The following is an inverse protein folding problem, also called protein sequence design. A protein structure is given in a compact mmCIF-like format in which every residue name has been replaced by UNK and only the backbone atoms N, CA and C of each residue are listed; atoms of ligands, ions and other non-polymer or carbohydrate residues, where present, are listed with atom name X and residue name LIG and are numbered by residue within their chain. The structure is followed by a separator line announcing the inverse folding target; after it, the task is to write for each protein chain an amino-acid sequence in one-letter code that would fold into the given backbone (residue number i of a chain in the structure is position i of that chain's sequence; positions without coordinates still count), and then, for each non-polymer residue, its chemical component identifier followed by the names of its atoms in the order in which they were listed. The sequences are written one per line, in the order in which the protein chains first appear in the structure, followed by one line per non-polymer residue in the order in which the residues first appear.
data_IF_233298584119
#
_entry.id   IF_233298584119
#
_cell.length_a   1.000
_cell.length_b   1.000
_cell.length_c   1.000
_cell.angle_alpha   90.00
_cell.angle_beta   90.00
_cell.angle_gamma   90.00
#
_symmetry.space_group_name_H-M   'P 1'
#
loop_
_entity.id
_entity.type
_entity.pdbx_description
1 polymer ?
2 non-polymer ?
3 water ?
#
# COMPACT_ATOMS: atom_id res chain seq x y z
N UNK A 1 -22.62 -13.72 4.57
CA UNK A 1 -21.61 -13.46 5.65
C UNK A 1 -20.98 -12.08 5.52
N UNK A 2 -20.77 -11.40 6.64
CA UNK A 2 -20.27 -10.03 6.64
C UNK A 2 -18.79 -9.97 6.22
N UNK A 3 -18.01 -10.95 6.67
CA UNK A 3 -16.58 -10.96 6.42
C UNK A 3 -16.26 -12.26 5.69
N UNK A 4 -14.88 -12.02 4.94
CA UNK A 4 -14.16 -13.10 4.26
C UNK A 4 -13.69 -14.16 5.28
N UNK A 5 -13.60 -15.41 4.88
CA UNK A 5 -13.18 -16.49 5.79
C UNK A 5 -11.77 -16.33 6.33
N UNK A 6 -10.87 -15.78 5.53
CA UNK A 6 -9.51 -15.56 6.00
C UNK A 6 -9.41 -14.61 7.19
N UNK A 7 -10.43 -13.80 7.40
CA UNK A 7 -10.47 -12.91 8.54
C UNK A 7 -10.54 -13.69 9.82
N UNK A 8 -11.10 -14.89 9.78
CA UNK A 8 -11.20 -15.74 10.96
C UNK A 8 -10.03 -16.70 11.15
N UNK A 9 -9.28 -16.97 10.10
CA UNK A 9 -8.22 -18.00 10.10
C UNK A 9 -6.77 -17.52 9.85
N UNK A 10 -6.57 -16.26 9.47
CA UNK A 10 -5.26 -15.77 9.07
C UNK A 10 -4.17 -16.04 10.10
N UNK A 11 -3.08 -16.62 9.63
CA UNK A 11 -1.90 -16.97 10.43
C UNK A 11 -0.65 -16.96 9.56
N UNK A 12 0.47 -16.39 10.05
CA UNK A 12 1.73 -16.41 9.30
C UNK A 12 2.15 -17.86 9.08
N UNK A 13 2.45 -18.17 7.83
CA UNK A 13 2.94 -19.50 7.45
C UNK A 13 3.94 -19.40 6.34
N UNK A 14 4.72 -20.45 6.17
CA UNK A 14 5.72 -20.55 5.14
C UNK A 14 7.09 -20.16 5.69
N UNK A 15 8.05 -20.10 4.79
CA UNK A 15 9.37 -19.64 5.15
C UNK A 15 9.34 -18.13 5.29
N UNK A 16 10.29 -17.58 6.01
CA UNK A 16 10.34 -16.16 6.22
C UNK A 16 11.72 -15.59 6.10
N UNK A 17 11.77 -14.28 5.95
CA UNK A 17 13.02 -13.53 5.90
C UNK A 17 12.86 -12.22 6.65
N UNK A 18 13.82 -11.91 7.52
CA UNK A 18 13.82 -10.63 8.21
C UNK A 18 14.82 -9.72 7.48
N UNK A 19 14.41 -8.48 7.25
CA UNK A 19 15.22 -7.47 6.64
C UNK A 19 15.20 -6.27 7.56
N UNK A 20 16.37 -5.64 7.63
CA UNK A 20 16.55 -4.43 8.51
C UNK A 20 17.26 -3.30 7.81
N UNK A 21 17.55 -3.38 6.52
CA UNK A 21 18.00 -2.26 5.70
C UNK A 21 17.05 -2.12 4.52
N UNK A 22 17.21 -1.11 3.70
CA UNK A 22 16.40 -0.96 2.50
C UNK A 22 16.72 -2.13 1.61
N UNK A 23 15.69 -2.86 1.20
CA UNK A 23 15.90 -4.09 0.44
C UNK A 23 14.63 -4.46 -0.33
N UNK A 24 14.85 -4.82 -1.58
CA UNK A 24 13.85 -5.40 -2.47
C UNK A 24 14.25 -6.84 -2.67
N UNK A 25 13.28 -7.74 -2.61
CA UNK A 25 13.58 -9.14 -2.86
C UNK A 25 12.33 -9.96 -3.08
N UNK A 26 12.47 -11.27 -3.03
CA UNK A 26 11.39 -12.21 -3.06
C UNK A 26 11.59 -13.25 -1.98
N UNK A 27 10.50 -13.73 -1.46
CA UNK A 27 10.48 -14.85 -0.53
C UNK A 27 9.50 -15.82 -1.09
N UNK A 28 10.01 -16.97 -1.49
CA UNK A 28 9.22 -17.83 -2.29
C UNK A 28 8.95 -17.03 -3.55
N UNK A 29 7.70 -16.99 -3.85
CA UNK A 29 7.17 -16.31 -5.01
C UNK A 29 6.51 -15.00 -4.69
N UNK A 30 6.77 -14.42 -3.52
CA UNK A 30 6.18 -13.17 -3.07
C UNK A 30 7.22 -12.08 -3.15
N UNK A 31 6.94 -10.97 -3.82
CA UNK A 31 7.81 -9.85 -3.83
C UNK A 31 7.67 -9.04 -2.56
N UNK A 32 8.77 -8.50 -2.06
CA UNK A 32 8.75 -7.63 -0.88
C UNK A 32 9.67 -6.44 -1.05
N UNK A 33 9.41 -5.42 -0.24
CA UNK A 33 10.34 -4.33 -0.12
C UNK A 33 10.17 -3.73 1.26
N UNK A 34 11.32 -3.44 1.88
CA UNK A 34 11.41 -2.56 3.01
C UNK A 34 12.14 -1.31 2.50
N UNK A 35 11.58 -0.12 2.73
CA UNK A 35 12.22 1.13 2.32
C UNK A 35 11.92 2.14 3.37
N UNK A 36 12.93 2.84 3.80
CA UNK A 36 12.74 4.01 4.62
C UNK A 36 13.79 5.04 4.29
N UNK A 37 13.46 6.31 4.51
CA UNK A 37 14.45 7.38 4.29
C UNK A 37 15.39 7.55 5.48
N UNK A 38 15.04 6.95 6.61
CA UNK A 38 15.75 7.13 7.84
C UNK A 38 15.20 6.16 8.85
N UNK A 39 15.90 6.05 9.96
CA UNK A 39 15.46 5.29 11.13
C UNK A 39 16.08 3.88 11.28
N UNK A 40 15.70 3.21 12.37
CA UNK A 40 16.14 1.86 12.71
C UNK A 40 14.92 0.91 12.61
N UNK A 41 14.79 0.26 11.45
CA UNK A 41 13.51 -0.35 11.05
C UNK A 41 13.71 -1.83 10.71
N UNK A 42 12.61 -2.57 10.58
CA UNK A 42 12.67 -3.95 10.12
C UNK A 42 11.36 -4.38 9.50
N UNK A 43 11.37 -5.52 8.82
CA UNK A 43 10.17 -6.21 8.39
C UNK A 43 10.50 -7.68 8.25
N UNK A 44 9.49 -8.51 8.51
CA UNK A 44 9.53 -9.95 8.33
C UNK A 44 8.51 -10.36 7.31
N UNK A 45 8.97 -11.00 6.22
CA UNK A 45 8.10 -11.38 5.08
C UNK A 45 8.04 -12.89 4.99
N UNK A 46 6.84 -13.41 4.79
CA UNK A 46 6.57 -14.85 4.69
C UNK A 46 6.20 -15.23 3.29
N UNK A 47 6.49 -16.49 2.92
CA UNK A 47 6.19 -17.02 1.59
C UNK A 47 4.72 -17.22 1.29
N UNK A 48 3.88 -17.11 2.30
CA UNK A 48 2.42 -17.09 2.06
C UNK A 48 1.88 -15.68 1.77
N UNK A 49 2.75 -14.70 1.69
CA UNK A 49 2.36 -13.33 1.44
C UNK A 49 2.25 -12.44 2.67
N UNK A 50 2.00 -13.03 3.83
CA UNK A 50 1.83 -12.29 5.06
C UNK A 50 3.15 -11.69 5.54
N UNK A 51 3.11 -10.71 6.46
CA UNK A 51 4.31 -10.00 6.86
C UNK A 51 4.07 -9.21 8.14
N UNK A 52 5.15 -8.70 8.71
CA UNK A 52 5.09 -7.82 9.89
C UNK A 52 6.14 -6.72 9.79
N UNK A 53 5.86 -5.57 10.43
CA UNK A 53 6.63 -4.34 10.26
C UNK A 53 7.02 -3.75 11.63
N UNK A 54 8.23 -3.21 11.70
CA UNK A 54 8.67 -2.33 12.81
C UNK A 54 9.43 -1.13 12.27
N UNK A 55 9.17 0.03 12.93
CA UNK A 55 9.83 1.28 12.53
C UNK A 55 10.17 2.08 13.76
N UNK A 56 11.30 2.80 13.70
CA UNK A 56 11.80 3.60 14.83
C UNK A 56 12.53 4.82 14.32
N UNK A 57 12.00 5.99 14.70
CA UNK A 57 12.60 7.24 14.32
C UNK A 57 12.69 7.44 12.81
N UNK A 58 11.67 6.96 12.10
CA UNK A 58 11.59 7.02 10.64
C UNK A 58 10.82 8.26 10.14
N UNK A 59 11.34 8.94 9.14
CA UNK A 59 10.61 10.01 8.50
C UNK A 59 9.58 9.51 7.50
N UNK A 60 9.90 8.47 6.73
CA UNK A 60 8.98 7.83 5.85
C UNK A 60 9.45 6.39 5.77
N UNK A 61 8.56 5.48 6.20
CA UNK A 61 8.80 4.03 6.26
C UNK A 61 7.69 3.30 5.54
N UNK A 62 8.07 2.37 4.70
CA UNK A 62 7.13 1.54 3.97
C UNK A 62 7.57 0.08 4.11
N UNK A 63 6.60 -0.78 4.49
CA UNK A 63 6.76 -2.22 4.42
C UNK A 63 5.69 -2.76 3.47
N UNK A 64 6.08 -3.59 2.48
CA UNK A 64 5.09 -4.00 1.49
C UNK A 64 5.45 -5.35 0.90
N UNK A 65 4.40 -6.09 0.51
CA UNK A 65 4.55 -7.43 -0.03
C UNK A 65 3.49 -7.66 -1.12
N UNK A 66 3.87 -8.36 -2.18
CA UNK A 66 2.92 -8.67 -3.26
C UNK A 66 3.62 -8.78 -4.56
N UNK A 67 3.04 -8.18 -5.60
CA UNK A 67 3.45 -8.39 -6.99
C UNK A 67 4.48 -7.38 -7.42
N UNK A 68 5.47 -7.85 -8.14
CA UNK A 68 6.50 -6.99 -8.78
C UNK A 68 6.46 -7.31 -10.27
N UNK A 69 6.29 -6.30 -11.08
CA UNK A 69 6.20 -6.43 -12.54
C UNK A 69 7.40 -5.73 -13.18
N UNK A 70 7.48 -5.77 -14.49
CA UNK A 70 8.62 -5.24 -15.22
C UNK A 70 8.30 -3.93 -15.95
N UNK A 71 7.20 -3.26 -15.66
CA UNK A 71 6.88 -1.98 -16.27
C UNK A 71 6.79 -2.05 -17.78
N UNK A 72 6.15 -3.12 -18.26
CA UNK A 72 5.94 -3.30 -19.72
C UNK A 72 4.46 -3.28 -20.12
N UNK A 73 3.52 -3.45 -19.18
CA UNK A 73 2.10 -3.58 -19.50
C UNK A 73 1.26 -2.73 -18.56
N UNK A 74 0.20 -2.14 -19.07
CA UNK A 74 -0.75 -1.46 -18.22
C UNK A 74 -1.53 -2.47 -17.41
N UNK A 75 -2.20 -2.01 -16.34
CA UNK A 75 -3.07 -2.92 -15.59
C UNK A 75 -4.10 -3.66 -16.46
N UNK A 76 -4.70 -2.98 -17.40
CA UNK A 76 -5.70 -3.63 -18.24
C UNK A 76 -5.08 -4.75 -19.07
N UNK A 77 -3.87 -4.55 -19.55
CA UNK A 77 -3.15 -5.59 -20.27
C UNK A 77 -2.77 -6.77 -19.40
N UNK A 78 -2.49 -6.54 -18.12
CA UNK A 78 -2.13 -7.59 -17.18
C UNK A 78 -3.33 -8.44 -16.77
N UNK A 79 -4.47 -7.80 -16.46
CA UNK A 79 -5.64 -8.50 -15.97
C UNK A 79 -6.21 -7.85 -14.75
N UNK A 80 -7.32 -8.39 -14.27
CA UNK A 80 -8.05 -7.87 -13.11
C UNK A 80 -7.36 -8.36 -11.86
N UNK A 81 -7.02 -7.45 -10.94
CA UNK A 81 -6.22 -7.73 -9.75
C UNK A 81 -6.98 -7.43 -8.48
N UNK A 82 -6.65 -8.17 -7.44
CA UNK A 82 -7.24 -8.08 -6.12
C UNK A 82 -6.19 -8.25 -5.06
N UNK A 83 -6.48 -7.78 -3.85
CA UNK A 83 -5.67 -8.08 -2.70
C UNK A 83 -6.54 -8.45 -1.52
N UNK A 84 -6.21 -9.53 -0.87
CA UNK A 84 -6.81 -9.96 0.39
C UNK A 84 -5.87 -9.52 1.49
N UNK A 85 -6.37 -8.94 2.57
CA UNK A 85 -5.50 -8.51 3.66
C UNK A 85 -6.22 -8.56 4.98
N UNK A 86 -5.38 -8.68 6.02
CA UNK A 86 -5.79 -8.51 7.41
C UNK A 86 -4.70 -7.77 8.16
N UNK A 87 -5.06 -6.63 8.75
CA UNK A 87 -4.17 -5.78 9.55
C UNK A 87 -4.51 -5.93 11.01
N UNK A 88 -3.47 -6.06 11.84
CA UNK A 88 -3.59 -6.00 13.28
C UNK A 88 -2.68 -4.88 13.74
N UNK A 89 -3.28 -3.79 14.25
CA UNK A 89 -2.50 -2.66 14.75
C UNK A 89 -1.94 -2.99 16.11
N UNK A 90 -0.80 -2.37 16.39
CA UNK A 90 -0.06 -2.49 17.65
C UNK A 90 0.31 -1.03 18.00
N UNK A 91 1.20 -0.84 18.96
CA UNK A 91 1.51 0.50 19.43
C UNK A 91 2.27 1.29 18.38
N UNK A 92 2.02 2.60 18.34
CA UNK A 92 2.90 3.52 17.60
C UNK A 92 2.93 4.93 18.22
N UNK A 93 3.86 5.77 17.78
CA UNK A 93 3.95 7.11 18.32
C UNK A 93 4.50 8.06 17.27
N UNK A 94 4.07 9.31 17.37
CA UNK A 94 4.54 10.37 16.45
C UNK A 94 4.36 9.98 14.97
N UNK A 95 3.24 9.31 14.66
CA UNK A 95 2.92 8.94 13.29
C UNK A 95 2.09 10.10 12.76
N UNK A 96 2.74 10.95 11.96
CA UNK A 96 2.10 12.12 11.37
C UNK A 96 1.24 11.82 10.17
N UNK A 97 1.58 10.77 9.43
CA UNK A 97 0.78 10.32 8.30
C UNK A 97 1.01 8.79 8.16
N UNK A 98 0.01 8.10 7.63
CA UNK A 98 0.10 6.65 7.40
C UNK A 98 -0.96 6.19 6.45
N UNK A 99 -0.61 5.15 5.74
CA UNK A 99 -1.48 4.49 4.78
C UNK A 99 -1.33 2.98 4.91
N UNK A 100 -2.48 2.28 4.94
CA UNK A 100 -2.53 0.82 4.87
C UNK A 100 -3.51 0.42 3.78
N UNK A 101 -3.09 -0.48 2.90
CA UNK A 101 -3.98 -0.97 1.82
C UNK A 101 -3.12 -1.51 0.71
N UNK A 102 -3.40 -1.08 -0.51
CA UNK A 102 -2.66 -1.46 -1.68
C UNK A 102 -1.87 -0.26 -2.18
N UNK A 103 -0.70 -0.55 -2.73
CA UNK A 103 0.25 0.46 -3.19
C UNK A 103 0.99 -0.01 -4.39
N UNK A 104 1.40 0.92 -5.23
CA UNK A 104 2.40 0.62 -6.23
C UNK A 104 2.74 1.82 -7.07
N UNK A 105 3.32 1.54 -8.23
CA UNK A 105 3.74 2.56 -9.18
C UNK A 105 3.38 2.16 -10.59
N UNK A 106 3.23 3.15 -11.44
CA UNK A 106 3.35 2.99 -12.88
C UNK A 106 4.43 3.88 -13.42
N UNK A 107 4.84 3.59 -14.65
CA UNK A 107 5.72 4.42 -15.47
C UNK A 107 4.97 4.85 -16.72
N UNK A 108 5.33 6.03 -17.22
CA UNK A 108 4.75 6.52 -18.49
C UNK A 108 3.22 6.52 -18.48
N UNK A 109 2.59 7.23 -17.56
CA UNK A 109 3.19 8.21 -16.65
C UNK A 109 3.70 7.60 -15.35
N UNK A 110 4.66 8.30 -14.74
CA UNK A 110 5.20 7.96 -13.45
C UNK A 110 4.21 8.34 -12.36
N UNK A 111 3.69 7.33 -11.69
CA UNK A 111 2.63 7.49 -10.69
C UNK A 111 2.93 6.62 -9.50
N UNK A 112 2.76 7.16 -8.30
CA UNK A 112 2.72 6.38 -7.04
C UNK A 112 1.26 6.33 -6.64
N UNK A 113 0.70 5.14 -6.47
CA UNK A 113 -0.73 4.99 -6.21
C UNK A 113 -0.99 4.28 -4.91
N UNK A 114 -2.14 4.62 -4.32
CA UNK A 114 -2.59 4.14 -3.03
C UNK A 114 -4.08 3.84 -3.04
N UNK A 115 -4.45 2.69 -2.48
CA UNK A 115 -5.80 2.36 -2.12
C UNK A 115 -5.80 2.14 -0.64
N UNK A 116 -6.34 3.08 0.13
CA UNK A 116 -6.10 3.17 1.57
C UNK A 116 -7.35 2.74 2.30
N UNK A 117 -7.30 1.58 2.93
CA UNK A 117 -8.39 1.07 3.72
C UNK A 117 -8.22 1.29 5.21
N UNK A 118 -7.02 1.62 5.66
CA UNK A 118 -6.75 1.86 7.07
C UNK A 118 -5.47 2.68 7.19
N UNK A 119 -5.05 2.88 8.45
CA UNK A 119 -3.96 3.81 8.77
C UNK A 119 -3.53 3.55 10.17
N UNK A 120 -2.23 3.77 10.42
CA UNK A 120 -1.61 3.59 11.73
C UNK A 120 -1.55 4.88 12.51
N UNK A 121 -1.86 6.01 11.87
CA UNK A 121 -1.97 7.30 12.46
C UNK A 121 -3.20 7.37 13.34
N UNK A 122 -3.24 8.36 14.26
CA UNK A 122 -4.42 8.42 15.12
C UNK A 122 -5.73 8.72 14.34
N UNK A 123 -5.62 9.47 13.26
CA UNK A 123 -6.77 9.85 12.44
C UNK A 123 -6.47 9.48 10.99
N UNK A 124 -7.53 9.33 10.16
CA UNK A 124 -7.23 9.03 8.76
C UNK A 124 -6.49 10.17 8.05
N UNK A 125 -5.83 9.86 6.92
CA UNK A 125 -5.29 10.94 6.11
C UNK A 125 -6.40 11.86 5.64
N UNK A 126 -6.09 13.14 5.58
CA UNK A 126 -7.04 14.16 5.21
C UNK A 126 -6.79 14.78 3.86
N UNK A 127 -7.43 15.92 3.64
CA UNK A 127 -7.40 16.57 2.33
C UNK A 127 -6.00 17.01 1.91
N UNK A 128 -5.09 17.10 2.87
CA UNK A 128 -3.70 17.41 2.59
C UNK A 128 -3.00 16.38 1.70
N UNK A 129 -3.57 15.20 1.50
CA UNK A 129 -2.89 14.19 0.68
C UNK A 129 -2.74 14.62 -0.76
N UNK A 130 -3.58 15.52 -1.27
CA UNK A 130 -3.35 15.94 -2.63
C UNK A 130 -3.91 17.30 -2.98
N UNK A 131 -3.42 17.87 -4.05
CA UNK A 131 -3.92 19.15 -4.48
C UNK A 131 -5.29 19.10 -5.12
N UNK A 132 -5.71 17.95 -5.63
CA UNK A 132 -6.99 17.80 -6.30
C UNK A 132 -7.84 16.79 -5.54
N UNK A 133 -8.99 17.22 -5.08
CA UNK A 133 -9.96 16.38 -4.44
C UNK A 133 -11.05 16.09 -5.44
N UNK A 134 -11.13 14.87 -5.95
CA UNK A 134 -12.13 14.51 -6.93
C UNK A 134 -13.46 14.29 -6.30
N UNK A 135 -13.50 13.93 -5.03
CA UNK A 135 -14.75 13.74 -4.32
C UNK A 135 -15.00 12.33 -3.88
N UNK A 136 -16.24 12.06 -3.51
CA UNK A 136 -16.68 10.78 -2.98
C UNK A 136 -17.24 9.90 -4.07
N UNK A 137 -16.87 8.64 -4.06
CA UNK A 137 -17.28 7.67 -5.05
C UNK A 137 -17.57 6.36 -4.36
N UNK A 138 -18.54 5.64 -4.88
CA UNK A 138 -18.74 4.23 -4.51
C UNK A 138 -17.81 3.39 -5.39
N UNK A 139 -16.84 2.76 -4.73
CA UNK A 139 -15.86 1.91 -5.38
C UNK A 139 -15.83 0.61 -4.62
N UNK A 140 -15.96 -0.52 -5.32
CA UNK A 140 -15.84 -1.83 -4.69
C UNK A 140 -16.78 -1.90 -3.49
N UNK A 141 -18.02 -1.40 -3.65
CA UNK A 141 -19.04 -1.59 -2.64
C UNK A 141 -18.92 -0.74 -1.40
N UNK A 142 -18.06 0.28 -1.43
CA UNK A 142 -17.88 1.16 -0.27
C UNK A 142 -17.59 2.59 -0.73
N UNK A 143 -17.72 3.53 0.20
CA UNK A 143 -17.40 4.93 -0.07
C UNK A 143 -15.92 5.21 0.11
N UNK A 144 -15.33 5.81 -0.93
CA UNK A 144 -13.94 6.26 -0.95
C UNK A 144 -13.89 7.71 -1.39
N UNK A 145 -12.96 8.46 -0.83
CA UNK A 145 -12.64 9.78 -1.33
C UNK A 145 -11.43 9.65 -2.26
N UNK A 146 -11.52 10.21 -3.45
CA UNK A 146 -10.47 10.11 -4.44
C UNK A 146 -9.74 11.44 -4.55
N UNK A 147 -8.42 11.36 -4.53
CA UNK A 147 -7.52 12.52 -4.61
C UNK A 147 -6.47 12.25 -5.65
N UNK A 148 -5.90 13.33 -6.16
CA UNK A 148 -4.73 13.27 -7.01
C UNK A 148 -3.73 14.32 -6.51
N UNK A 149 -2.45 14.06 -6.69
CA UNK A 149 -1.40 14.96 -6.28
C UNK A 149 -0.27 14.93 -7.28
N UNK A 150 0.62 15.92 -7.17
CA UNK A 150 1.93 15.91 -7.83
C UNK A 150 2.97 16.12 -6.71
N UNK A 151 3.93 15.21 -6.59
CA UNK A 151 4.88 15.14 -5.44
C UNK A 151 6.28 15.08 -6.01
N UNK A 152 7.24 15.60 -5.24
CA UNK A 152 8.65 15.56 -5.53
C UNK A 152 9.32 14.77 -4.42
N UNK A 153 10.15 13.79 -4.77
CA UNK A 153 10.80 12.99 -3.74
C UNK A 153 11.43 11.76 -4.36
N UNK A 154 11.87 10.84 -3.51
CA UNK A 154 12.40 9.59 -3.97
C UNK A 154 11.33 8.85 -4.76
N UNK A 155 11.77 8.11 -5.77
CA UNK A 155 10.87 7.36 -6.59
C UNK A 155 11.59 6.12 -7.13
N UNK A 156 10.84 5.28 -7.82
CA UNK A 156 11.43 4.11 -8.46
C UNK A 156 12.43 4.47 -9.58
N UNK A 157 12.40 5.72 -10.02
CA UNK A 157 13.30 6.23 -11.07
C UNK A 157 14.43 7.08 -10.48
N UNK A 158 14.51 7.23 -9.16
CA UNK A 158 15.42 8.20 -8.54
C UNK A 158 14.65 9.43 -8.07
N UNK A 159 15.34 10.43 -7.55
CA UNK A 159 14.70 11.63 -7.04
C UNK A 159 14.14 12.43 -8.20
N UNK A 160 12.82 12.62 -8.24
CA UNK A 160 12.17 13.27 -9.37
C UNK A 160 10.80 13.74 -8.90
N UNK A 161 9.91 14.01 -9.85
CA UNK A 161 8.52 14.35 -9.60
C UNK A 161 7.61 13.35 -10.31
N UNK A 162 6.49 13.09 -9.65
CA UNK A 162 5.55 12.07 -10.08
C UNK A 162 4.14 12.48 -9.66
N UNK A 163 3.14 11.92 -10.31
CA UNK A 163 1.80 12.01 -9.82
C UNK A 163 1.53 11.00 -8.74
N UNK A 164 0.56 11.31 -7.89
CA UNK A 164 0.03 10.35 -6.94
C UNK A 164 -1.45 10.22 -7.14
N UNK A 165 -1.96 9.00 -7.04
CA UNK A 165 -3.40 8.70 -7.05
C UNK A 165 -3.78 8.07 -5.73
N UNK A 166 -4.88 8.52 -5.12
CA UNK A 166 -5.35 7.99 -3.85
C UNK A 166 -6.84 7.68 -3.93
N UNK A 167 -7.22 6.52 -3.37
CA UNK A 167 -8.57 6.28 -2.90
C UNK A 167 -8.47 6.12 -1.38
N UNK A 168 -9.20 6.89 -0.60
CA UNK A 168 -9.16 6.79 0.84
C UNK A 168 -10.52 6.34 1.35
N UNK A 169 -10.59 5.18 1.99
CA UNK A 169 -11.83 4.62 2.45
C UNK A 169 -12.40 5.52 3.53
N UNK A 170 -13.71 5.81 3.48
CA UNK A 170 -14.32 6.73 4.44
C UNK A 170 -14.52 6.10 5.80
N UNK A 171 -14.63 4.80 5.87
CA UNK A 171 -14.63 4.07 7.13
C UNK A 171 -13.59 2.97 7.08
N UNK A 172 -12.69 2.95 8.08
CA UNK A 172 -11.61 2.00 8.09
C UNK A 172 -12.12 0.56 7.98
N UNK A 173 -11.30 -0.25 7.33
CA UNK A 173 -11.51 -1.68 7.16
C UNK A 173 -10.22 -2.38 7.62
N UNK A 174 -10.32 -3.35 8.53
CA UNK A 174 -9.10 -4.09 8.87
C UNK A 174 -8.95 -5.47 8.28
N UNK A 175 -9.95 -5.97 7.56
CA UNK A 175 -9.83 -7.24 6.89
C UNK A 175 -10.80 -7.32 5.74
N UNK A 176 -10.32 -7.71 4.57
CA UNK A 176 -11.20 -7.92 3.42
C UNK A 176 -10.42 -7.99 2.13
N UNK A 177 -11.12 -7.88 1.03
CA UNK A 177 -10.57 -7.90 -0.29
C UNK A 177 -10.72 -6.55 -0.96
N UNK A 178 -9.58 -5.98 -1.38
CA UNK A 178 -9.57 -4.78 -2.19
C UNK A 178 -9.61 -5.20 -3.64
N UNK A 179 -10.63 -4.75 -4.36
CA UNK A 179 -10.70 -4.93 -5.80
C UNK A 179 -9.89 -3.81 -6.43
N UNK A 180 -8.61 -4.10 -6.66
CA UNK A 180 -7.66 -3.11 -7.10
C UNK A 180 -8.09 -2.49 -8.42
N UNK A 181 -8.44 -3.36 -9.38
CA UNK A 181 -8.78 -2.89 -10.70
C UNK A 181 -10.04 -2.05 -10.70
N UNK A 182 -10.96 -2.26 -9.75
CA UNK A 182 -12.13 -1.38 -9.66
C UNK A 182 -11.70 0.04 -9.33
N UNK A 183 -10.67 0.22 -8.51
CA UNK A 183 -10.13 1.56 -8.26
C UNK A 183 -9.49 2.12 -9.51
N UNK A 184 -8.69 1.32 -10.21
CA UNK A 184 -8.10 1.78 -11.46
C UNK A 184 -9.18 2.24 -12.45
N UNK A 185 -10.28 1.50 -12.54
CA UNK A 185 -11.38 1.88 -13.42
C UNK A 185 -11.95 3.26 -13.05
N UNK A 186 -12.17 3.48 -11.75
CA UNK A 186 -12.67 4.76 -11.30
C UNK A 186 -11.70 5.90 -11.62
N UNK A 187 -10.43 5.65 -11.36
CA UNK A 187 -9.40 6.65 -11.61
C UNK A 187 -9.35 7.01 -13.10
N UNK A 188 -9.50 6.05 -13.99
CA UNK A 188 -9.47 6.32 -15.43
C UNK A 188 -10.62 7.26 -15.83
N UNK A 189 -11.78 7.14 -15.18
CA UNK A 189 -12.91 8.01 -15.45
C UNK A 189 -12.64 9.47 -15.08
N UNK A 190 -11.70 9.68 -14.17
CA UNK A 190 -11.36 10.99 -13.64
C UNK A 190 -10.09 11.54 -14.25
N UNK A 191 -9.57 10.92 -15.31
CA UNK A 191 -8.36 11.40 -15.96
C UNK A 191 -7.06 10.94 -15.31
N UNK A 192 -7.18 10.04 -14.36
CA UNK A 192 -6.03 9.51 -13.62
C UNK A 192 -5.56 8.24 -14.32
N UNK A 193 -4.81 8.42 -15.39
CA UNK A 193 -4.40 7.35 -16.30
C UNK A 193 -3.34 6.49 -15.64
N UNK A 194 -3.48 5.16 -15.76
CA UNK A 194 -2.43 4.27 -15.30
C UNK A 194 -1.43 4.00 -16.41
N UNK A 195 -0.15 4.13 -16.09
CA UNK A 195 0.89 3.72 -16.99
C UNK A 195 1.20 2.24 -16.91
N UNK A 196 2.39 1.89 -17.40
CA UNK A 196 2.87 0.51 -17.33
C UNK A 196 3.17 0.16 -15.87
N UNK A 197 2.67 -0.97 -15.41
CA UNK A 197 2.64 -1.27 -13.97
C UNK A 197 4.00 -1.80 -13.50
N UNK A 198 4.49 -1.20 -12.42
CA UNK A 198 5.70 -1.64 -11.72
C UNK A 198 5.43 -2.60 -10.60
N UNK A 199 4.35 -2.42 -9.85
CA UNK A 199 4.07 -3.29 -8.71
C UNK A 199 2.66 -3.07 -8.23
N UNK A 200 2.17 -4.03 -7.47
CA UNK A 200 0.90 -3.95 -6.75
C UNK A 200 1.10 -4.75 -5.49
N UNK A 201 1.14 -4.09 -4.34
CA UNK A 201 1.47 -4.72 -3.05
C UNK A 201 0.59 -4.29 -1.94
N UNK A 202 0.44 -5.12 -0.93
CA UNK A 202 -0.15 -4.73 0.34
C UNK A 202 0.90 -3.95 1.10
N UNK A 203 0.48 -2.83 1.67
CA UNK A 203 1.37 -1.84 2.29
C UNK A 203 0.98 -1.47 3.69
N UNK A 204 2.00 -1.32 4.55
CA UNK A 204 1.93 -0.49 5.70
C UNK A 204 2.98 0.62 5.59
N UNK A 205 2.51 1.87 5.59
CA UNK A 205 3.38 3.09 5.54
C UNK A 205 3.08 3.95 6.75
N UNK A 206 4.18 4.48 7.35
CA UNK A 206 4.07 5.45 8.43
C UNK A 206 5.24 6.42 8.29
N UNK A 207 4.96 7.67 8.60
CA UNK A 207 5.98 8.70 8.57
C UNK A 207 5.59 9.92 9.37
N UNK A 208 6.49 10.88 9.36
CA UNK A 208 6.28 12.16 9.97
C UNK A 208 7.17 13.13 9.22
N UNK A 209 6.59 14.26 8.78
CA UNK A 209 7.35 15.22 7.95
C UNK A 209 8.53 15.80 8.73
N UNK A 210 8.36 15.96 10.04
CA UNK A 210 9.43 16.40 10.93
C UNK A 210 9.93 15.35 11.90
N UNK A 211 8.98 14.64 12.49
CA UNK A 211 9.29 13.60 13.44
C UNK A 211 10.15 12.51 12.85
N UNK A 212 10.40 11.52 13.69
CA UNK A 212 10.57 10.18 13.30
C UNK A 212 9.37 9.52 13.96
N UNK A 213 8.64 8.79 13.14
CA UNK A 213 7.57 7.94 13.60
C UNK A 213 8.15 6.65 14.14
N UNK A 214 7.52 6.08 15.17
CA UNK A 214 7.92 4.76 15.65
C UNK A 214 6.69 3.89 15.87
N UNK A 215 6.85 2.57 15.72
CA UNK A 215 5.79 1.63 16.04
C UNK A 215 5.95 0.32 15.31
N UNK A 216 4.92 -0.52 15.41
CA UNK A 216 4.91 -1.80 14.71
C UNK A 216 3.49 -2.06 14.16
N UNK A 217 3.37 -2.97 13.20
CA UNK A 217 2.09 -3.43 12.67
C UNK A 217 2.24 -4.85 12.13
N UNK A 218 1.16 -5.62 12.14
CA UNK A 218 1.13 -7.00 11.68
C UNK A 218 0.13 -7.19 10.56
N UNK A 219 0.52 -7.96 9.56
CA UNK A 219 -0.34 -8.36 8.45
C UNK A 219 -0.39 -9.89 8.38
N UNK A 220 -1.22 -10.51 9.22
CA UNK A 220 -1.32 -11.94 9.21
C UNK A 220 -1.91 -12.58 7.93
N UNK A 221 -2.53 -11.77 7.10
CA UNK A 221 -2.95 -12.18 5.77
C UNK A 221 -2.58 -11.09 4.82
N UNK A 222 -1.99 -11.47 3.70
CA UNK A 222 -1.72 -10.51 2.63
C UNK A 222 -1.45 -11.30 1.35
N UNK A 223 -2.37 -11.24 0.41
CA UNK A 223 -2.22 -11.94 -0.90
C UNK A 223 -2.70 -11.06 -2.00
N UNK A 224 -1.84 -10.81 -2.98
CA UNK A 224 -2.19 -10.05 -4.17
C UNK A 224 -2.19 -10.99 -5.36
N UNK A 225 -3.21 -10.90 -6.22
CA UNK A 225 -3.35 -11.90 -7.25
C UNK A 225 -4.08 -11.31 -8.43
N UNK A 226 -3.86 -11.97 -9.58
CA UNK A 226 -4.55 -11.68 -10.82
C UNK A 226 -5.63 -12.74 -10.94
N UNK A 227 -6.90 -12.37 -10.68
CA UNK A 227 -7.98 -13.36 -10.66
C UNK A 227 -9.27 -12.78 -10.14
N UNK A 228 -10.29 -13.64 -10.10
CA UNK A 228 -11.64 -13.28 -9.66
C UNK A 228 -11.71 -13.03 -8.16
X LIG B 1 -13.61 -9.12 -12.11
X LIG B 1 -14.81 -9.07 -11.22
X LIG B 1 -13.09 -7.72 -12.30
X LIG B 1 -12.60 -10.02 -11.51
X LIG B 1 -13.95 -9.64 -13.45
#
# INVERSE_FOLDING_TARGET
AEFQSFCSSASHSGQSVKVTGNKVGTIGGVGYELWADSGNNSATFYSDGSFSCTFQNAGDYLCRSGLSFDSTKTPSQIGRMKADFKLVKQNSSNVGYSYVGVYGWTRSPLVEYYIVDNWLSPFPPGDWVGNKKHGSFTIDGAQYTVYENTRTGPSIDGDTTFNQYFSIRQQARDCGTIDISAHFDQWEKLGMTMGKLHEAKVLGEAGNVNGGASGTADFPYAKVYIGD
SO4 S O1 O2 O3 O4
#
